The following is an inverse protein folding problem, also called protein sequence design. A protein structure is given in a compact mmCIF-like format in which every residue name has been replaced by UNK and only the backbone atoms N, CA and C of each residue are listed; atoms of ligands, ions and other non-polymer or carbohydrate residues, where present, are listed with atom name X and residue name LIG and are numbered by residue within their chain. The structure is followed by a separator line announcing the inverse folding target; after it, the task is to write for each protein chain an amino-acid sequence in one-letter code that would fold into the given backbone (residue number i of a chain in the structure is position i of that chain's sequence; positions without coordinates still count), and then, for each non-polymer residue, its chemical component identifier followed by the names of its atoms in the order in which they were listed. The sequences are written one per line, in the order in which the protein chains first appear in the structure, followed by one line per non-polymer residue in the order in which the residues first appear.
data_IF_842729692959
#
_entry.id   IF_842729692959
#
_cell.length_a   1.000
_cell.length_b   1.000
_cell.length_c   1.000
_cell.angle_alpha   90.00
_cell.angle_beta   90.00
_cell.angle_gamma   90.00
#
_symmetry.space_group_name_H-M   'P 1'
#
loop_
_entity.id
_entity.type
_entity.pdbx_description
1 polymer ?
#
# COMPACT_ATOMS: atom_id res chain seq x y z
N UNK A 1 -14.74 2.17 -10.18
CA UNK A 1 -14.18 1.12 -10.90
C UNK A 1 -14.06 0.33 -10.28
N UNK A 2 -12.94 0.09 -8.76
CA UNK A 2 -13.08 -0.87 -7.38
C UNK A 2 -14.02 -1.18 -7.14
N UNK A 3 -15.10 -0.19 -6.74
CA UNK A 3 -15.98 -0.66 -6.08
C UNK A 3 -17.40 -1.63 -7.71
N UNK A 4 -17.28 -1.02 -8.54
CA UNK A 4 -17.56 -1.26 -9.46
C UNK A 4 -17.58 -2.97 -9.67
N UNK A 5 -16.05 -3.50 -9.51
CA UNK A 5 -15.42 -4.57 -9.65
C UNK A 5 -15.93 -5.69 -8.33
N UNK A 6 -15.91 -4.90 -7.27
CA UNK A 6 -15.83 -5.59 -5.85
C UNK A 6 -16.99 -5.46 -4.82
N UNK A 7 -17.72 -4.90 -5.39
CA UNK A 7 -18.47 -3.76 -4.19
C UNK A 7 -18.19 -3.19 -2.99
N UNK A 8 -16.56 -3.15 -2.96
CA UNK A 8 -15.99 -2.15 -1.85
C UNK A 8 -15.19 -1.03 -2.24
N UNK A 9 -15.16 -0.09 -1.42
CA UNK A 9 -14.51 1.11 -1.26
C UNK A 9 -13.43 0.95 -1.11
N UNK A 10 -12.48 1.95 -2.16
CA UNK A 10 -10.70 1.53 -1.87
C UNK A 10 -10.58 2.90 -1.36
N UNK A 11 -9.41 2.90 -0.35
CA UNK A 11 -8.41 4.22 0.32
C UNK A 11 -6.99 4.10 -0.63
N UNK A 12 -6.79 5.19 -0.93
CA UNK A 12 -5.06 4.94 -0.82
C UNK A 12 -4.28 4.81 0.43
N UNK A 13 -3.52 3.96 0.07
CA UNK A 13 -3.04 3.40 0.94
C UNK A 13 -1.53 3.77 0.88
N UNK A 14 -1.03 4.46 -0.17
CA UNK A 14 0.12 4.67 -0.90
C UNK A 14 0.67 5.79 -0.02
N UNK A 15 2.08 6.23 -0.81
CA UNK A 15 2.74 7.33 -0.70
C UNK A 15 1.77 8.79 -1.10
N UNK A 16 0.99 8.44 -2.11
CA UNK A 16 0.31 9.65 -2.29
C UNK A 16 -0.66 10.41 -1.25
N UNK A 17 -1.41 9.44 -0.79
CA UNK A 17 -2.32 9.99 0.42
C UNK A 17 -1.42 10.65 1.60
N UNK A 18 -0.30 10.21 1.45
CA UNK A 18 0.29 11.13 2.71
C UNK A 18 1.17 11.71 2.63
N UNK A 19 1.26 12.37 0.96
CA UNK A 19 1.91 13.57 0.27
C UNK A 19 3.55 13.58 0.35
N UNK A 20 3.71 11.68 0.12
CA UNK A 20 5.16 11.47 0.29
C UNK A 20 5.21 10.90 -1.06
N UNK A 21 4.72 11.02 -1.96
CA UNK A 21 5.58 10.58 -3.06
C UNK A 21 6.34 11.09 -3.95
N UNK A 22 7.13 10.30 -4.56
CA UNK A 22 7.78 11.29 -6.10
C UNK A 22 7.19 11.16 -7.46
N UNK A 23 7.72 11.33 -8.63
CA UNK A 23 7.07 11.61 -9.95
C UNK A 23 7.23 10.23 -10.22
N UNK A 24 8.10 9.28 -9.92
CA UNK A 24 8.07 7.83 -10.54
C UNK A 24 7.16 6.73 -8.93
N UNK A 25 6.32 7.31 -8.34
CA UNK A 25 5.71 7.00 -7.46
C UNK A 25 4.24 5.81 -7.96
N UNK A 26 4.13 4.33 -7.77
CA UNK A 26 2.95 3.49 -8.29
C UNK A 26 1.71 4.97 -7.14
N UNK A 27 0.77 3.84 -7.84
CA UNK A 27 -0.01 4.45 -7.05
C UNK A 27 -0.82 3.28 -6.12
N UNK A 28 -1.04 3.14 -4.79
CA UNK A 28 -1.18 2.09 -3.88
C UNK A 28 -3.00 2.00 -3.58
N UNK A 29 -3.85 1.12 -3.56
CA UNK A 29 -5.41 1.34 -3.13
C UNK A 29 -4.95 0.23 -2.46
N UNK A 30 -6.03 0.02 -1.35
CA UNK A 30 -6.72 -0.85 -0.38
C UNK A 30 -7.51 -0.66 0.03
N UNK A 31 -8.06 -2.39 -0.05
CA UNK A 31 -9.50 -2.78 0.03
C UNK A 31 -9.89 -3.81 1.35
N UNK A 32 -10.63 -3.74 2.06
CA UNK A 32 -11.31 -4.75 3.10
C UNK A 32 -12.49 -5.54 2.65
N UNK A 33 -12.24 -6.81 2.80
CA UNK A 33 -13.01 -8.02 2.67
C UNK A 33 -13.51 -8.63 3.23
N UNK A 34 -14.25 -9.59 3.38
CA UNK A 34 -15.18 -10.21 5.07
C UNK A 34 -13.77 -11.38 4.67
N UNK A 35 -13.68 -12.16 5.56
CA UNK A 35 -13.09 -13.42 5.47
C UNK A 35 -13.25 -14.24 4.18
N UNK A 36 -15.07 -14.72 4.64
CA UNK A 36 -15.22 -15.77 3.94
C UNK A 36 -15.52 -15.35 2.45
N UNK A 37 -15.44 -14.05 2.33
CA UNK A 37 -15.45 -13.70 0.97
C UNK A 37 -13.93 -13.96 0.11
N UNK A 38 -13.36 -14.17 0.28
CA UNK A 38 -11.82 -14.66 -0.44
C UNK A 38 -12.24 -14.73 -2.09
N UNK A 39 -12.32 -15.97 -2.12
CA UNK A 39 -12.70 -16.82 -3.74
C UNK A 39 -13.39 -15.66 -4.66
N UNK A 40 -14.64 -15.15 -3.70
CA UNK A 40 -15.76 -14.35 -4.45
C UNK A 40 -14.41 -13.22 -4.77
N UNK A 41 -14.09 -12.28 -4.18
CA UNK A 41 -13.10 -11.41 -4.09
C UNK A 41 -12.15 -11.71 -5.32
N UNK A 42 -11.48 -12.72 -5.23
CA UNK A 42 -10.64 -12.81 -6.37
C UNK A 42 -10.73 -13.00 -7.86
N UNK A 43 -12.25 -13.82 -7.70
CA UNK A 43 -12.71 -13.85 -9.17
C UNK A 43 -13.58 -12.46 -9.82
N UNK A 44 -13.66 -11.88 -8.71
CA UNK A 44 -14.27 -10.24 -9.15
C UNK A 44 -13.10 -9.64 -9.56
N UNK A 45 -11.79 -9.63 -9.78
CA UNK A 45 -10.92 -8.87 -9.36
C UNK A 45 -9.93 -9.22 -11.11
N UNK A 46 -9.48 -10.78 -10.59
CA UNK A 46 -8.66 -11.85 -11.79
C UNK A 46 -9.06 -11.10 -13.27
N UNK A 47 -9.94 -10.74 -13.88
CA UNK A 47 -10.57 -10.21 -15.12
C UNK A 47 -9.86 -8.81 -15.92
N UNK A 48 -9.79 -8.35 -13.89
CA UNK A 48 -8.69 -6.91 -14.42
C UNK A 48 -8.19 -6.59 -14.03
N UNK A 49 -7.18 -7.55 -13.38
CA UNK A 49 -5.79 -6.94 -12.66
C UNK A 49 -5.15 -8.89 -12.88
N UNK A 50 -3.29 -8.21 -12.84
CA UNK A 50 -2.46 -9.20 -12.51
C UNK A 50 -2.22 -9.81 -11.39
N UNK A 51 -2.26 -11.16 -9.94
CA UNK A 51 -2.13 -11.45 -8.99
C UNK A 51 -0.38 -11.22 -8.77
N UNK A 52 0.02 -10.51 -7.99
CA UNK A 52 1.29 -10.52 -7.56
C UNK A 52 1.72 -11.21 -6.48
N UNK A 53 0.74 -11.67 -5.89
CA UNK A 53 0.93 -13.12 -4.63
C UNK A 53 0.35 -12.53 -3.30
N UNK A 54 0.48 -13.37 -2.28
CA UNK A 54 0.34 -13.47 -0.94
C UNK A 54 1.14 -12.73 0.13
N UNK A 55 1.17 -12.27 0.97
CA UNK A 55 1.74 -11.32 2.03
C UNK A 55 1.04 -11.51 3.69
N UNK A 56 2.16 -12.33 4.77
CA UNK A 56 1.41 -12.24 5.98
C UNK A 56 1.03 -11.23 6.10
N UNK A 57 -0.25 -10.93 7.06
CA UNK A 57 -0.44 -10.00 8.08
C UNK A 57 0.23 -10.03 9.27
N UNK A 58 0.01 -9.32 10.48
CA UNK A 58 0.03 -9.43 11.93
C UNK A 58 -0.84 -10.60 12.06
N UNK A 59 -2.26 -10.61 11.80
CA UNK A 59 -3.01 -11.76 12.42
C UNK A 59 -3.04 -13.09 11.71
N UNK A 60 -2.04 -13.44 11.66
CA UNK A 60 -2.35 -14.68 11.08
C UNK A 60 -3.11 -14.81 9.47
N UNK A 61 -3.37 -13.89 8.98
CA UNK A 61 -4.66 -13.94 7.85
C UNK A 61 -2.99 -12.91 7.04
N UNK A 62 -3.80 -12.99 5.56
CA UNK A 62 -2.69 -12.22 4.37
C UNK A 62 -3.53 -11.31 3.54
N UNK A 63 -2.49 -10.54 3.31
CA UNK A 63 -2.83 -9.52 2.05
C UNK A 63 -2.87 -10.16 0.40
N UNK A 64 -3.55 -10.08 0.02
CA UNK A 64 -3.75 -10.25 -1.49
C UNK A 64 -2.99 -9.01 -2.11
N UNK A 65 -2.29 -9.06 -2.91
CA UNK A 65 -1.93 -7.88 -3.93
C UNK A 65 -2.24 -8.26 -5.53
N UNK A 66 -2.52 -7.17 -5.77
CA UNK A 66 -2.64 -7.14 -7.56
C UNK A 66 -2.32 -6.03 -7.97
N UNK A 67 -2.43 -6.10 -9.36
CA UNK A 67 -1.95 -5.18 -10.11
C UNK A 67 -3.02 -5.24 -11.09
N UNK A 68 -2.98 -3.69 -11.68
CA UNK A 68 -3.80 -2.89 -13.23
C UNK A 68 -2.98 -1.63 -13.58
N UNK A 69 -3.39 -1.74 -14.76
CA UNK A 69 -2.48 -0.31 -15.47
C UNK A 69 -4.21 0.67 -15.66
N UNK A 70 -4.07 1.95 -15.54
CA UNK A 70 -4.91 3.09 -15.60
C UNK A 70 -4.25 3.90 -16.54
N UNK A 71 -4.13 4.55 -17.85
CA UNK A 71 -3.95 5.07 -18.84
C UNK A 71 -2.01 5.49 -18.30
N UNK A 72 -1.85 4.29 -18.62
CA UNK A 72 -0.45 4.44 -18.40
C UNK A 72 0.51 4.34 -16.63
N UNK A 73 -0.41 4.17 -16.17
CA UNK A 73 -0.08 4.37 -14.76
C UNK A 73 -0.92 3.03 -14.14
N UNK A 74 0.38 2.76 -13.63
CA UNK A 74 0.25 1.40 -12.45
C UNK A 74 -0.01 1.31 -11.01
N UNK A 75 -1.40 0.70 -10.78
CA UNK A 75 -1.80 0.86 -10.07
C UNK A 75 -1.40 -1.00 -9.13
N UNK A 76 -1.22 -0.85 -7.73
CA UNK A 76 -1.16 -1.73 -6.61
C UNK A 76 -2.78 -1.74 -6.02
N UNK A 77 -3.17 -3.06 -6.16
CA UNK A 77 -4.17 -3.42 -4.93
C UNK A 77 -4.03 -4.01 -4.17
N UNK A 78 -4.20 -3.27 -3.19
CA UNK A 78 -3.86 -4.68 -1.38
C UNK A 78 -5.17 -5.11 -1.24
N UNK A 79 -5.55 -6.21 -1.31
CA UNK A 79 -6.72 -6.67 -0.60
C UNK A 79 -6.33 -7.60 0.95
N UNK A 80 -7.03 -6.68 1.68
CA UNK A 80 -6.82 -7.01 3.58
C UNK A 80 -8.21 -7.57 3.89
N UNK A 81 -8.30 -8.36 5.09
CA UNK A 81 -9.44 -8.56 6.16
C UNK A 81 -9.68 -7.57 6.27
N UNK A 82 -11.36 -7.19 6.71
CA UNK A 82 -12.01 -6.16 7.11
C UNK A 82 -11.09 -5.49 8.18
N UNK A 83 -11.03 -6.42 9.49
CA UNK A 83 -9.92 -6.21 10.52
C UNK A 83 -8.51 -5.52 10.24
N UNK A 84 -7.92 -6.12 9.29
CA UNK A 84 -6.41 -5.72 9.23
C UNK A 84 -6.44 -4.19 8.34
N UNK A 85 -7.54 -4.28 7.50
CA UNK A 85 -8.00 -3.08 6.65
C UNK A 85 -8.35 -1.88 7.85
N UNK A 86 -8.76 -2.26 8.37
CA UNK A 86 -9.35 -1.41 9.38
C UNK A 86 -8.13 -0.44 10.09
N UNK A 87 -7.25 -1.26 10.42
CA UNK A 87 -6.33 -1.19 11.28
C UNK A 87 -5.46 -0.38 10.70
N UNK A 88 -4.65 -0.54 8.97
CA UNK A 88 -4.04 0.34 8.23
C UNK A 88 -4.79 1.80 8.16
N UNK A 89 -5.85 1.55 7.77
CA UNK A 89 -7.04 2.72 7.57
C UNK A 89 -6.82 3.93 9.23
N UNK A 90 -6.88 3.26 9.89
CA UNK A 90 -6.17 4.08 11.50
C UNK A 90 -5.07 4.71 11.66
N UNK A 91 -3.87 3.68 10.84
CA UNK A 91 -2.52 4.42 11.47
C UNK A 91 -2.32 5.28 9.83
N UNK A 92 -2.92 5.67 8.63
CA UNK A 92 -3.05 6.66 7.80
C UNK A 92 -3.66 7.79 8.43
N UNK A 93 -4.66 7.33 8.89
CA UNK A 93 -5.70 8.72 9.72
C UNK A 93 -4.55 9.11 10.43
N UNK A 94 -3.65 8.80 11.80
CA UNK A 94 -2.77 9.21 12.32
C UNK A 94 -1.59 9.80 12.07
N UNK A 95 -0.89 9.00 10.71
CA UNK A 95 -0.23 9.98 10.07
C UNK A 95 -0.42 10.91 9.35
N UNK A 96 -2.11 11.03 8.61
CA UNK A 96 -2.24 12.41 7.88
C UNK A 96 -2.21 13.61 9.29
N UNK A 97 -2.82 12.98 10.17
CA UNK A 97 -3.11 13.91 11.59
C UNK A 97 -1.74 14.11 12.16
N UNK A 98 -1.00 13.82 12.11
CA UNK A 98 0.20 13.65 13.14
C UNK A 98 1.63 14.20 12.32
N UNK A 99 1.58 14.15 11.13
CA UNK A 99 3.11 14.12 9.90
C UNK A 99 2.75 15.63 10.10
N UNK A 100 3.98 16.27 10.42
CA UNK A 100 4.19 17.89 10.02
C UNK A 100 4.71 17.64 8.59
N UNK A 101 4.64 19.24 7.68
CA UNK A 101 4.99 19.28 6.49
C UNK A 101 6.82 19.22 6.17
N UNK A 102 7.06 19.82 7.64
CA UNK A 102 8.70 20.08 7.42
C UNK A 102 9.48 18.08 7.59
N UNK A 103 8.41 17.05 8.49
CA UNK A 103 8.55 15.99 8.34
C UNK A 103 8.30 15.57 7.32
N UNK A 104 7.21 15.63 6.29
CA UNK A 104 7.12 15.11 4.56
C UNK A 104 8.36 15.51 4.05
N UNK A 105 8.33 16.70 3.79
CA UNK A 105 9.52 17.26 3.29
C UNK A 105 10.93 16.46 3.20
N UNK A 106 11.45 16.18 4.42
CA UNK A 106 12.68 15.55 5.06
C UNK A 106 12.30 14.03 4.52
N UNK A 107 11.07 13.24 5.01
CA UNK A 107 11.08 12.12 4.70
C UNK A 107 10.87 11.52 2.77
N UNK A 108 10.55 12.84 1.92
CA UNK A 108 10.18 12.86 0.68
C UNK A 108 11.88 12.81 -0.23
N UNK A 109 12.59 14.21 0.53
CA UNK A 109 13.64 14.55 0.34
C UNK A 109 14.67 13.24 0.54
N UNK A 110 15.12 12.74 1.65
CA UNK A 110 15.73 10.90 1.61
C UNK A 110 15.09 10.58 0.65
N UNK A 111 14.23 9.85 0.50
CA UNK A 111 13.42 8.91 -0.28
C UNK A 111 14.23 9.19 -2.02
N UNK A 112 14.27 10.44 -2.26
CA UNK A 112 14.71 11.16 -3.55
C UNK A 112 16.26 10.62 -3.73
N UNK A 113 17.01 11.25 -2.35
CA UNK A 113 18.39 10.64 -2.62
C UNK A 113 19.00 9.19 -2.14
N UNK A 114 18.08 8.65 -1.73
CA UNK A 114 18.29 7.02 -1.90
C UNK A 114 18.23 6.86 -3.25
N UNK A 115 17.30 7.04 -3.72
CA UNK A 115 17.12 6.56 -4.88
C UNK A 115 17.79 6.89 -6.03
N UNK A 116 18.43 8.37 -6.22
CA UNK A 116 18.84 9.11 -7.20
C UNK A 116 20.20 8.47 -7.04
N UNK A 117 21.00 7.78 -5.42
CA UNK A 117 21.99 7.64 -5.37
C UNK A 117 21.91 5.87 -5.57
N UNK A 118 20.90 5.21 -6.65
CA UNK A 118 20.67 4.03 -6.65
C UNK A 118 20.78 2.65 -5.24
N UNK A 119 20.62 3.19 -4.07
CA UNK A 119 20.71 2.63 -2.83
C UNK A 119 18.67 2.45 -2.56
N UNK A 120 18.76 1.16 -3.74
CA UNK A 120 17.08 0.48 -3.57
C UNK A 120 16.61 0.07 -2.49
N UNK A 121 17.97 -0.79 -1.55
CA UNK A 121 17.55 -1.63 -0.06
C UNK A 121 17.29 -0.51 0.74
N UNK A 122 17.95 0.47 1.23
CA UNK A 122 17.59 1.75 2.03
C UNK A 122 16.30 2.45 1.37
N UNK A 123 16.13 2.64 0.63
CA UNK A 123 14.83 2.90 -0.23
C UNK A 123 13.68 2.51 -0.10
N UNK A 124 13.76 1.35 0.08
CA UNK A 124 12.90 -0.12 0.17
C UNK A 124 12.39 0.38 1.99
N UNK A 125 13.98 0.33 2.74
CA UNK A 125 13.61 0.36 3.89
C UNK A 125 12.52 1.37 4.57
N UNK A 126 13.67 2.82 4.19
CA UNK A 126 13.05 4.11 4.50
C UNK A 126 11.64 4.61 4.12
N UNK A 127 11.01 4.02 2.83
CA UNK A 127 9.80 3.83 2.38
C UNK A 127 8.85 3.34 3.40
N UNK A 128 9.21 2.37 4.68
CA UNK A 128 8.53 1.81 5.42
C UNK A 128 8.88 2.54 6.78
N UNK A 129 9.45 3.14 7.25
CA UNK A 129 9.75 4.33 8.54
C UNK A 129 9.03 4.68 8.90
N UNK A 130 7.93 5.59 8.32
CA UNK A 130 7.09 5.74 8.89
C UNK A 130 5.73 5.11 9.07
N UNK A 131 5.27 3.98 8.08
CA UNK A 131 4.25 3.26 8.22
C UNK A 131 4.87 2.62 9.91
N UNK A 132 5.97 2.17 10.11
CA UNK A 132 6.40 1.14 11.50
C UNK A 132 6.39 2.26 12.85
N UNK A 133 6.48 3.69 12.26
CA UNK A 133 6.30 4.36 13.58
C UNK A 133 5.23 4.41 14.19
N UNK A 134 3.91 5.01 13.06
CA UNK A 134 2.47 4.67 13.75
C UNK A 134 1.76 3.26 13.76
N UNK A 135 1.91 1.97 13.33
CA UNK A 135 1.83 0.86 13.14
C UNK A 135 2.93 0.15 13.49
N UNK A 136 3.88 0.11 14.40
CA UNK A 136 4.90 -0.82 14.77
C UNK A 136 4.38 -2.40 14.90
N UNK A 137 3.19 -2.66 15.38
CA UNK A 137 2.41 -4.23 15.30
C UNK A 137 2.30 -4.81 14.02
N UNK A 138 2.27 -3.57 13.07
CA UNK A 138 2.07 -4.27 11.42
C UNK A 138 3.51 -4.94 10.57
N UNK A 139 3.74 -5.91 10.19
CA UNK A 139 4.44 -6.82 9.27
C UNK A 139 5.04 -5.90 8.00
N UNK A 140 5.36 -4.80 8.44
CA UNK A 140 5.69 -4.20 6.43
C UNK A 140 6.72 -4.74 5.79
N UNK A 141 5.93 -5.72 4.56
CA UNK A 141 6.95 -6.09 3.59
C UNK A 141 6.91 -5.44 2.56
N UNK A 142 8.49 -5.31 2.04
CA UNK A 142 8.14 -4.88 1.31
C UNK A 142 8.00 -4.89 -0.19
N UNK A 143 7.58 -4.51 -1.28
CA UNK A 143 7.34 -5.06 -2.40
C UNK A 143 8.27 -4.51 -3.08
N UNK A 144 9.15 -5.63 -3.31
CA UNK A 144 10.36 -5.84 -4.17
C UNK A 144 10.03 -5.89 -5.41
N UNK A 145 10.59 -4.22 -5.59
CA UNK A 145 10.11 -4.39 -7.41
C UNK A 145 10.87 -5.14 -7.89
N UNK A 146 10.79 -5.58 -9.16
CA UNK A 146 11.59 -6.30 -10.19
C UNK A 146 12.81 -5.62 -10.58
N UNK A 147 13.80 -6.07 -10.58
CA UNK A 147 14.60 -6.07 -10.87
C UNK A 147 14.99 -5.59 -12.56
#
# INVERSE_FOLDING_TARGET
MIRQWTGRDSRDVGSFGLKLNLEESDLDLGIGFPVGSREDLIAAVEPHTTFKGERKTRFSTTRLVFAFDVDGVEVDLSALTEEDFAVSCRMLDEIESTMTEPEQIAHTWVKHLLRSAGRMEDYATWKLCTYARFCPEFNWVPITQKA
#
